data_IF_083605445779
#
_entry.id   IF_083605445779
#
_cell.length_a   1.000
_cell.length_b   1.000
_cell.length_c   1.000
_cell.angle_alpha   90.00
_cell.angle_beta   90.00
_cell.angle_gamma   90.00
#
_symmetry.space_group_name_H-M   'P 1'
#
loop_
_entity.id
_entity.type
_entity.pdbx_description
1 polymer ?
#
# COMPACT_ATOMS: atom_id res chain seq x y z
N UNK A 1 26.82 0.64 -0.65
CA UNK A 1 25.58 0.05 -0.04
C UNK A 1 25.54 1.04 1.25
N UNK A 2 24.57 2.33 0.91
CA UNK A 2 24.54 3.19 1.95
C UNK A 2 22.78 2.60 2.43
N UNK A 3 22.95 2.77 4.10
CA UNK A 3 21.70 2.71 4.57
C UNK A 3 20.67 3.58 5.24
N UNK A 4 19.70 4.15 4.29
CA UNK A 4 18.59 5.32 4.33
C UNK A 4 18.60 5.81 6.12
N UNK A 5 18.99 4.93 6.90
CA UNK A 5 18.62 4.98 8.65
C UNK A 5 17.23 4.80 9.32
N UNK A 6 16.85 5.44 9.61
CA UNK A 6 15.28 5.65 10.48
C UNK A 6 14.31 6.20 9.28
N UNK A 7 13.58 5.90 8.59
CA UNK A 7 12.54 6.38 7.26
C UNK A 7 10.97 6.48 8.24
N UNK A 8 10.35 6.96 7.53
CA UNK A 8 8.94 7.05 7.90
C UNK A 8 8.27 5.78 7.45
N UNK A 9 7.05 5.71 7.69
CA UNK A 9 6.42 4.62 6.54
C UNK A 9 6.08 4.25 5.38
N UNK A 10 5.28 5.50 5.48
CA UNK A 10 5.05 6.41 3.78
C UNK A 10 5.86 6.71 3.23
N UNK A 11 7.24 6.86 3.52
CA UNK A 11 8.49 7.14 2.78
C UNK A 11 8.82 5.66 1.88
N UNK A 12 8.79 4.76 3.12
CA UNK A 12 8.97 3.41 2.80
C UNK A 12 8.60 2.83 1.68
N UNK A 13 7.11 2.71 1.71
CA UNK A 13 5.75 2.39 1.12
C UNK A 13 6.11 2.58 -0.80
N UNK A 14 6.08 4.34 -0.30
CA UNK A 14 6.67 5.65 -1.45
C UNK A 14 7.81 4.62 -2.59
N UNK A 15 8.58 4.72 -1.83
CA UNK A 15 9.95 4.32 -2.16
C UNK A 15 10.00 3.05 -2.49
N UNK A 16 9.56 2.02 -1.85
CA UNK A 16 9.18 0.51 -1.97
C UNK A 16 10.29 -0.38 -1.42
N UNK A 17 11.05 0.64 -0.12
CA UNK A 17 12.26 -0.29 0.21
C UNK A 17 11.87 -1.45 1.30
N UNK A 18 12.52 -2.31 0.28
CA UNK A 18 12.35 -3.91 0.39
C UNK A 18 12.53 -4.14 2.28
N UNK A 19 13.28 -3.67 3.15
CA UNK A 19 14.02 -3.56 3.98
C UNK A 19 13.07 -3.34 5.27
N UNK A 20 12.49 -2.50 5.15
CA UNK A 20 11.30 -1.98 5.97
C UNK A 20 10.35 -2.82 5.70
N UNK A 21 9.50 -3.28 4.57
CA UNK A 21 9.11 -4.42 4.69
C UNK A 21 9.20 -5.83 5.57
N UNK A 22 10.17 -6.12 5.38
CA UNK A 22 10.80 -7.47 5.79
C UNK A 22 11.01 -7.23 7.33
N UNK A 23 11.64 -5.60 7.98
CA UNK A 23 11.14 -5.79 9.50
C UNK A 23 10.06 -5.85 9.78
N UNK A 24 8.93 -5.08 9.14
CA UNK A 24 7.51 -5.03 9.74
C UNK A 24 7.28 -6.71 9.81
N UNK A 25 7.47 -7.63 8.81
CA UNK A 25 6.57 -8.85 8.49
C UNK A 25 7.43 -9.52 9.87
N UNK A 26 8.84 -9.12 10.28
CA UNK A 26 9.44 -9.98 11.19
C UNK A 26 9.16 -9.61 12.89
N UNK A 27 8.67 -8.01 12.91
CA UNK A 27 7.90 -7.53 13.98
C UNK A 27 6.32 -8.31 14.48
N UNK A 28 5.63 -7.83 13.84
CA UNK A 28 4.41 -8.47 13.94
C UNK A 28 4.76 -10.50 13.79
N UNK A 29 5.20 -10.90 13.22
CA UNK A 29 5.69 -12.45 12.60
C UNK A 29 4.77 -12.55 11.39
N UNK A 30 5.60 -13.67 10.69
CA UNK A 30 5.11 -14.41 9.56
C UNK A 30 3.83 -15.42 9.73
N UNK A 31 3.64 -15.93 10.90
CA UNK A 31 2.42 -16.87 11.01
C UNK A 31 1.00 -15.93 11.24
N UNK A 32 1.00 -14.78 11.87
CA UNK A 32 0.24 -13.94 11.90
C UNK A 32 0.04 -13.28 10.44
N UNK A 33 1.10 -12.46 9.79
CA UNK A 33 0.61 -11.94 8.45
C UNK A 33 0.06 -12.77 7.59
N UNK A 34 0.55 -13.97 7.48
CA UNK A 34 0.20 -15.64 6.60
C UNK A 34 -1.62 -16.09 7.08
N UNK A 35 -1.88 -15.54 7.84
CA UNK A 35 -3.06 -15.62 8.50
C UNK A 35 -4.17 -14.09 7.79
N UNK A 36 -3.42 -13.35 8.66
CA UNK A 36 -4.15 -11.63 8.52
C UNK A 36 -4.66 -11.76 6.61
N UNK A 37 -3.81 -11.94 5.78
CA UNK A 37 -3.91 -12.13 4.21
C UNK A 37 -5.29 -13.00 3.87
N UNK A 38 -5.52 -13.86 4.33
CA UNK A 38 -6.87 -14.78 4.01
C UNK A 38 -8.15 -13.77 4.39
N UNK A 39 -8.29 -12.77 5.33
CA UNK A 39 -9.29 -11.78 5.20
C UNK A 39 -9.45 -10.68 3.93
N UNK A 40 -8.47 -10.94 2.99
CA UNK A 40 -8.23 -10.32 1.64
C UNK A 40 -8.75 -11.42 0.48
N UNK A 41 -8.81 -12.30 0.90
CA UNK A 41 -9.16 -13.73 0.00
C UNK A 41 -8.49 -14.21 -0.60
N UNK A 42 -7.04 -14.04 0.11
CA UNK A 42 -6.02 -14.65 -0.55
C UNK A 42 -5.69 -16.29 0.41
N UNK A 43 -4.99 -17.26 -0.08
CA UNK A 43 -4.73 -18.75 0.48
C UNK A 43 -3.79 -18.52 0.85
N UNK A 44 -3.83 -19.41 2.34
CA UNK A 44 -2.12 -19.15 2.89
C UNK A 44 -1.16 -20.40 2.40
N UNK A 45 -2.26 -21.07 1.69
CA UNK A 45 -1.10 -22.36 0.87
C UNK A 45 0.14 -21.75 -0.14
N UNK A 46 -0.51 -20.88 -0.62
CA UNK A 46 0.31 -20.17 -1.68
C UNK A 46 0.90 -18.70 -1.45
N UNK A 47 0.94 -18.80 -0.23
CA UNK A 47 2.00 -17.79 0.65
C UNK A 47 2.35 -18.58 1.87
N UNK A 48 4.02 -18.93 1.46
CA UNK A 48 4.83 -19.59 2.53
C UNK A 48 4.97 -18.94 3.55
N UNK A 49 4.78 -19.10 5.17
CA UNK A 49 5.35 -17.94 6.08
C UNK A 49 6.70 -17.38 6.41
N UNK A 50 7.50 -17.32 4.80
CA UNK A 50 8.86 -16.58 5.45
C UNK A 50 9.04 -15.01 5.10
N UNK A 51 10.29 -14.70 5.91
CA UNK A 51 10.44 -12.99 5.83
C UNK A 51 10.29 -12.58 4.09
N UNK A 52 10.72 -13.53 2.71
CA UNK A 52 10.25 -13.08 1.57
C UNK A 52 8.68 -12.64 0.99
N UNK A 53 7.95 -13.48 1.85
CA UNK A 53 6.75 -12.97 1.71
C UNK A 53 5.92 -11.32 1.98
N UNK A 54 6.78 -10.92 2.93
CA UNK A 54 6.86 -9.20 2.51
C UNK A 54 7.53 -8.79 1.28
N UNK A 55 8.03 -9.27 0.45
CA UNK A 55 8.58 -8.89 -0.92
C UNK A 55 7.50 -9.28 -2.06
N UNK A 56 6.77 -10.27 -1.74
CA UNK A 56 5.73 -11.20 -2.51
C UNK A 56 6.11 -12.37 -3.48
N UNK A 57 6.84 -12.93 -2.23
CA UNK A 57 7.11 -14.44 -2.45
C UNK A 57 5.98 -15.94 -1.92
N UNK A 58 5.17 -15.51 -2.92
CA UNK A 58 3.67 -16.12 -3.18
C UNK A 58 2.84 -16.13 -4.20
N UNK A 59 2.21 -17.08 -4.66
CA UNK A 59 1.81 -17.04 -6.13
C UNK A 59 0.05 -16.64 -5.56
N UNK A 60 -0.40 -15.70 -6.93
CA UNK A 60 -1.64 -14.54 -7.09
C UNK A 60 -2.23 -15.04 -8.10
N UNK A 61 -2.99 -14.40 -8.71
CA UNK A 61 -3.83 -14.58 -9.92
C UNK A 61 -4.33 -12.70 -9.86
N UNK A 62 -4.07 -11.99 -11.20
CA UNK A 62 -5.02 -10.99 -10.95
C UNK A 62 -6.18 -10.48 -10.46
N UNK A 63 -6.95 -11.73 -10.83
CA UNK A 63 -8.54 -11.37 -10.15
C UNK A 63 -8.37 -11.78 -8.59
N UNK A 64 -7.18 -12.39 -8.02
CA UNK A 64 -7.02 -12.44 -6.04
C UNK A 64 -6.41 -10.99 -6.02
N UNK A 65 -5.73 -10.48 -6.69
CA UNK A 65 -5.60 -9.29 -6.53
C UNK A 65 -6.34 -7.75 -6.23
N UNK A 66 -7.52 -8.21 -7.48
CA UNK A 66 -8.33 -7.28 -7.78
C UNK A 66 -9.65 -7.11 -6.39
N UNK A 67 -9.26 -8.37 -6.11
CA UNK A 67 -10.64 -8.57 -4.91
C UNK A 67 -9.45 -7.66 -3.65
N UNK A 68 -8.53 -8.29 -3.27
CA UNK A 68 -7.57 -7.46 -2.27
C UNK A 68 -7.64 -6.26 -2.04
N UNK A 69 -7.43 -5.27 -3.79
CA UNK A 69 -7.04 -3.95 -3.70
C UNK A 69 -8.68 -3.48 -3.31
N UNK A 70 -9.73 -4.06 -3.80
CA UNK A 70 -11.02 -3.79 -3.91
C UNK A 70 -11.15 -3.22 -2.04
N UNK A 71 -10.91 -4.29 -0.81
CA UNK A 71 -10.81 -3.68 0.27
C UNK A 71 -10.38 -2.47 0.41
N UNK A 72 -9.15 -1.84 -0.24
CA UNK A 72 -8.59 -0.47 0.41
C UNK A 72 -9.84 0.54 -0.84
N UNK A 73 -10.00 0.23 -2.13
CA UNK A 73 -10.59 1.05 -2.43
C UNK A 73 -12.22 1.41 -1.79
N UNK A 74 -12.64 0.73 -1.14
CA UNK A 74 -14.43 0.42 -0.99
C UNK A 74 -14.17 0.77 0.74
N UNK A 75 -13.08 1.34 1.55
CA UNK A 75 -13.10 1.52 3.20
C UNK A 75 -12.93 0.25 3.80
N UNK A 76 -12.69 -0.66 3.24
CA UNK A 76 -12.21 -2.17 4.35
C UNK A 76 -13.54 -3.15 4.02
N UNK A 77 -13.83 -3.02 3.25
CA UNK A 77 -14.92 -4.31 2.41
C UNK A 77 -14.11 -5.49 1.68
N UNK A 78 -14.58 -6.86 1.82
CA UNK A 78 -14.12 -7.48 1.37
C UNK A 78 -15.56 -8.30 -0.06
N UNK A 79 -15.57 -7.24 -1.29
CA UNK A 79 -16.41 -7.73 -2.02
C UNK A 79 -15.92 -9.29 -2.90
N UNK A 80 -17.00 -10.21 -3.14
CA UNK A 80 -16.72 -10.92 -4.12
C UNK A 80 -16.56 -11.21 -5.52
N UNK A 81 -15.40 -10.73 -6.64
CA UNK A 81 -15.99 -10.19 -7.86
C UNK A 81 -16.48 -11.68 -8.50
N UNK A 82 -16.99 -11.47 -9.32
CA UNK A 82 -17.70 -12.21 -10.31
C UNK A 82 -17.86 -11.51 -11.87
N UNK A 83 -17.95 -12.93 -12.90
CA UNK A 83 -18.04 -12.57 -13.91
C UNK A 83 -19.72 -12.25 -14.78
N UNK A 84 -20.37 -13.51 -14.24
CA UNK A 84 -21.61 -13.46 -14.95
C UNK A 84 -22.39 -12.95 -13.93
N UNK A 85 -22.99 -12.06 -14.45
CA UNK A 85 -24.06 -11.24 -13.22
C UNK A 85 -25.55 -12.33 -13.49
N UNK A 86 -26.06 -13.08 -14.86
CA UNK A 86 -27.22 -13.77 -14.59
C UNK A 86 -26.82 -14.95 -15.70
N UNK A 87 -27.75 -15.62 -15.75
CA UNK A 87 -28.18 -16.81 -16.64
C UNK A 87 -29.30 -16.72 -16.62
N UNK A 88 -30.25 -16.50 -18.34
CA UNK A 88 -31.92 -16.81 -18.36
C UNK A 88 -31.57 -17.97 -18.98
N UNK A 89 -32.26 -18.42 -19.33
CA UNK A 89 -33.50 -19.57 -20.52
C UNK A 89 -33.81 -18.55 -21.65
N UNK A 90 -34.28 -19.80 -22.94
CA UNK A 90 -34.68 -18.91 -24.05
C UNK A 90 -35.79 -18.12 -24.02
N UNK A 91 -36.58 -18.31 -22.76
CA UNK A 91 -37.86 -17.74 -22.31
C UNK A 91 -37.81 -16.28 -21.56
N UNK A 92 -36.49 -16.13 -21.24
CA UNK A 92 -36.09 -14.75 -20.75
C UNK A 92 -36.12 -14.98 -19.01
N UNK A 93 -36.50 -16.18 -18.74
CA UNK A 93 -36.26 -16.64 -17.08
C UNK A 93 -34.93 -16.30 -16.63
N UNK A 94 -35.20 -16.33 -15.46
CA UNK A 94 -33.89 -16.49 -14.55
C UNK A 94 -33.48 -17.67 -14.45
N UNK A 95 -32.68 -18.00 -14.67
CA UNK A 95 -32.00 -19.50 -14.12
C UNK A 95 -31.08 -19.26 -12.52
N UNK A 96 -30.70 -18.35 -12.85
CA UNK A 96 -29.44 -17.98 -12.16
C UNK A 96 -29.09 -16.65 -11.82
N UNK A 97 -28.65 -16.03 -10.67
CA UNK A 97 -28.43 -14.39 -10.86
C UNK A 97 -27.44 -14.56 -9.30
N UNK A 98 -26.13 -13.75 -9.76
CA UNK A 98 -24.99 -13.35 -8.19
C UNK A 98 -25.65 -12.77 -7.83
N UNK A 99 -25.00 -13.18 -6.50
CA UNK A 99 -25.49 -12.37 -5.69
C UNK A 99 -24.36 -11.57 -5.13
N UNK A 100 -24.69 -9.94 -5.52
CA UNK A 100 -24.12 -8.76 -4.84
C UNK A 100 -24.12 -8.42 -3.51
N UNK A 101 -22.76 -8.15 -3.71
CA UNK A 101 -22.58 -7.88 -2.16
C UNK A 101 -21.80 -6.61 -2.30
N UNK A 102 -22.11 -5.53 -1.45
CA UNK A 102 -21.66 -4.39 -1.18
C UNK A 102 -21.18 -3.94 0.04
N UNK A 103 -20.25 -2.76 -0.50
CA UNK A 103 -19.58 -2.09 0.97
C UNK A 103 -20.73 -1.76 1.32
N UNK A 104 -20.61 -1.98 2.88
CA UNK A 104 -22.06 -1.35 3.71
C UNK A 104 -23.47 -2.05 3.57
N UNK A 105 -23.37 -2.70 2.48
CA UNK A 105 -24.17 -3.58 1.78
C UNK A 105 -24.15 -4.74 1.67
N UNK A 106 -24.31 -6.02 3.29
CA UNK A 106 -24.13 -7.54 2.74
C UNK A 106 -22.50 -7.99 2.74
N UNK A 107 -21.30 -6.54 2.07
CA UNK A 107 -20.02 -7.51 2.22
C UNK A 107 -19.51 -7.39 4.18
N UNK A 108 -18.61 -7.98 4.14
CA UNK A 108 -18.00 -8.44 5.33
C UNK A 108 -16.30 -7.09 5.28
N UNK A 109 -16.78 -6.05 6.46
CA UNK A 109 -15.79 -5.67 6.65
C UNK A 109 -14.46 -6.66 7.26
N UNK A 110 -13.57 -5.84 6.79
CA UNK A 110 -11.50 -6.66 7.08
C UNK A 110 -10.91 -6.58 7.42
N UNK A 111 -10.77 -5.07 7.60
CA UNK A 111 -10.23 -3.78 8.14
C UNK A 111 -10.99 -2.97 8.31
N UNK A 112 -10.55 -2.18 9.84
CA UNK A 112 -11.02 -0.96 9.91
C UNK A 112 -10.92 0.26 8.93
N UNK A 113 -12.00 0.80 8.81
CA UNK A 113 -12.06 2.04 7.42
C UNK A 113 -11.28 3.08 7.56
N UNK A 114 -10.38 3.37 8.88
CA UNK A 114 -9.34 4.28 8.63
C UNK A 114 -7.83 3.97 8.54
N UNK A 115 -7.98 2.20 8.84
CA UNK A 115 -6.55 1.78 8.35
C UNK A 115 -6.50 1.31 6.33
N UNK A 116 -7.98 1.45 6.36
CA UNK A 116 -8.30 1.88 4.51
C UNK A 116 -7.90 2.90 3.74
N UNK A 117 -8.51 4.14 4.82
CA UNK A 117 -7.70 5.18 4.56
C UNK A 117 -6.20 5.43 4.44
N UNK A 118 -5.75 5.30 5.74
CA UNK A 118 -4.36 5.29 5.92
C UNK A 118 -3.20 4.57 4.90
N UNK A 119 -4.10 3.51 4.23
CA UNK A 119 -3.01 2.71 3.48
C UNK A 119 -3.24 3.19 1.67
N UNK A 120 -4.89 3.78 1.79
CA UNK A 120 -4.76 4.23 0.32
C UNK A 120 -4.00 5.70 0.21
N UNK A 121 -3.72 6.71 1.34
CA UNK A 121 -3.02 8.10 1.31
C UNK A 121 -1.52 7.68 1.01
N UNK A 122 -1.33 6.42 1.94
CA UNK A 122 0.36 6.01 1.65
C UNK A 122 0.44 5.75 -0.08
N UNK A 123 -0.40 4.89 -0.30
CA UNK A 123 -0.09 4.58 -1.76
C UNK A 123 -0.82 5.52 -2.75
N UNK A 124 -1.64 6.75 -2.57
CA UNK A 124 -1.00 8.32 -3.49
C UNK A 124 -0.09 8.77 -3.38
N UNK A 125 0.41 9.00 -2.56
CA UNK A 125 2.23 9.14 -2.41
C UNK A 125 2.96 8.09 -3.49
N UNK A 126 2.83 6.64 -3.46
CA UNK A 126 3.34 6.34 -4.71
C UNK A 126 2.99 6.72 -6.13
N UNK A 127 1.64 6.73 -6.20
CA UNK A 127 1.64 7.54 -7.62
C UNK A 127 1.84 9.11 -7.44
N UNK A 128 1.80 9.65 -6.77
CA UNK A 128 2.34 11.37 -6.65
C UNK A 128 3.97 11.78 -6.95
N UNK A 129 4.59 10.79 -5.82
CA UNK A 129 5.99 11.01 -6.14
C UNK A 129 6.87 9.73 -5.78
N UNK A 130 6.35 8.20 -6.36
CA UNK A 130 6.86 7.26 -5.69
C UNK A 130 6.93 6.83 -6.95
N UNK A 131 7.37 5.14 -7.04
CA UNK A 131 7.38 4.25 -8.38
C UNK A 131 6.31 4.41 -9.05
N UNK A 132 5.14 5.10 -8.80
CA UNK A 132 3.82 5.24 -10.20
C UNK A 132 3.86 6.57 -10.10
N UNK A 133 5.01 7.26 -10.63
CA UNK A 133 4.83 9.27 -10.40
C UNK A 133 4.29 9.16 -12.02
N UNK A 134 4.54 8.44 -12.82
CA UNK A 134 3.98 8.40 -14.48
C UNK A 134 2.42 8.81 -14.47
N UNK A 135 1.94 7.80 -13.21
CA UNK A 135 0.29 8.30 -13.54
C UNK A 135 -0.38 9.08 -13.21
N UNK A 136 0.35 10.23 -12.62
CA UNK A 136 0.07 11.40 -12.45
C UNK A 136 -0.33 12.04 -14.13
N UNK A 137 0.41 11.89 -15.04
CA UNK A 137 -0.29 12.14 -16.37
C UNK A 137 -1.94 12.32 -16.34
N UNK A 138 -2.49 11.33 -15.75
CA UNK A 138 -4.52 11.03 -15.79
C UNK A 138 -4.93 12.49 -15.09
N UNK A 139 -4.02 13.47 -14.39
CA UNK A 139 -4.13 14.59 -14.31
C UNK A 139 -5.43 14.30 -12.65
N UNK A 140 -5.24 13.15 -12.17
CA UNK A 140 -6.07 13.08 -10.76
C UNK A 140 -5.80 12.71 -9.66
N UNK A 141 -6.07 13.60 -8.38
CA UNK A 141 -5.61 13.34 -7.51
C UNK A 141 -6.17 12.50 -6.46
N UNK A 142 -7.36 11.10 -7.28
CA UNK A 142 -7.92 10.13 -6.43
C UNK A 142 -7.04 8.78 -6.77
N UNK A 143 -5.88 8.78 -7.40
CA UNK A 143 -5.24 7.76 -7.63
C UNK A 143 -4.88 6.92 -6.47
N UNK A 144 -4.65 5.87 -6.30
CA UNK A 144 -4.06 5.11 -5.14
C UNK A 144 -3.30 3.48 -6.07
N UNK A 145 -1.85 3.62 -5.48
CA UNK A 145 -1.84 1.93 -6.06
C UNK A 145 -0.48 1.67 -5.62
N UNK A 146 0.31 0.60 -5.87
CA UNK A 146 1.98 0.21 -5.91
C UNK A 146 2.39 -0.87 -6.96
N UNK A 147 3.54 -0.79 -7.73
CA UNK A 147 4.00 -1.41 -7.98
C UNK A 147 4.69 -2.62 -7.75
N UNK A 148 4.97 -3.57 -8.19
CA UNK A 148 5.73 -5.09 -8.14
C UNK A 148 6.52 -5.44 -9.28
N UNK A 149 7.86 -5.52 -9.16
CA UNK A 149 8.63 -6.19 -9.35
C UNK A 149 9.14 -7.62 -8.74
N UNK A 150 9.64 -8.74 -9.73
CA UNK A 150 10.11 -9.95 -8.92
C UNK A 150 11.84 -9.44 -9.10
N UNK A 151 12.33 -10.74 -8.54
CA UNK A 151 13.95 -10.63 -9.16
C UNK A 151 14.17 -10.95 -10.46
N UNK A 152 15.43 -10.11 -10.98
CA UNK A 152 15.45 -10.90 -12.34
C UNK A 152 14.37 -10.52 -13.59
N UNK A 153 13.75 -9.19 -12.74
CA UNK A 153 12.16 -8.80 -13.98
C UNK A 153 11.41 -10.33 -14.53
N UNK A 154 10.96 -10.71 -13.67
CA UNK A 154 10.29 -12.23 -14.47
C UNK A 154 9.21 -11.70 -14.54
N UNK A 155 8.41 -11.21 -13.33
CA UNK A 155 7.05 -10.11 -13.56
C UNK A 155 7.50 -8.92 -13.18
N UNK A 156 6.15 -8.41 -13.78
CA UNK A 156 5.87 -6.55 -13.74
C UNK A 156 4.36 -6.59 -12.91
N UNK A 157 4.54 -6.01 -11.91
CA UNK A 157 3.05 -5.96 -11.50
C UNK A 157 2.41 -4.29 -11.44
N UNK A 158 1.28 -4.03 -12.05
CA UNK A 158 1.12 -2.92 -10.91
C UNK A 158 -1.13 -2.85 -10.67
N UNK A 159 -0.63 -2.66 -9.33
CA UNK A 159 -2.18 -2.83 -9.12
C UNK A 159 -2.61 -1.46 -8.36
N UNK A 160 -3.64 -0.43 -8.78
CA UNK A 160 -3.99 0.73 -8.25
C UNK A 160 -5.83 0.75 -8.73
N UNK A 161 -5.90 1.94 -7.98
CA UNK A 161 -7.21 1.86 -8.28
C UNK A 161 -7.68 3.29 -7.54
N UNK A 162 -8.99 4.05 -7.86
CA UNK A 162 -9.95 5.04 -6.68
C UNK A 162 -10.62 4.48 -6.46
N UNK A 163 -11.51 5.27 -6.18
CA UNK A 163 -13.19 5.00 -5.65
C UNK A 163 -14.49 4.11 -6.61
N UNK A 164 -13.44 4.17 -7.57
CA UNK A 164 -14.85 3.48 -8.66
C UNK A 164 -14.24 2.55 -9.44
N UNK A 165 -12.66 2.24 -9.71
CA UNK A 165 -12.24 1.26 -10.16
C UNK A 165 -11.25 0.71 -9.63
N UNK A 166 -11.05 -0.75 -9.73
CA UNK A 166 -9.96 -1.10 -9.68
C UNK A 166 -9.04 -2.17 -10.97
N UNK A 167 -7.72 -1.67 -10.79
CA UNK A 167 -7.54 -2.67 -11.77
C UNK A 167 -6.13 -2.68 -11.83
N UNK A 168 -5.82 -4.31 -12.44
CA UNK A 168 -4.52 -4.45 -11.80
C UNK A 168 -3.96 -5.41 -13.34
N UNK A 169 -2.24 -5.12 -13.94
CA UNK A 169 -1.82 -5.40 -14.68
C UNK A 169 -0.30 -6.06 -14.43
N UNK A 170 -0.67 -7.17 -14.64
CA UNK A 170 0.44 -8.45 -14.65
C UNK A 170 1.03 -8.37 -16.35
N UNK A 171 2.18 -8.62 -16.21
CA UNK A 171 3.56 -8.74 -17.57
C UNK A 171 4.18 -10.02 -16.83
N UNK A 172 4.26 -10.94 -17.73
CA UNK A 172 4.78 -11.99 -17.33
C UNK A 172 5.01 -13.35 -18.52
N UNK A 173 5.74 -14.39 -18.11
CA UNK A 173 5.37 -15.77 -19.14
C UNK A 173 4.56 -16.54 -18.16
N UNK A 174 4.21 -17.54 -18.98
CA UNK A 174 3.62 -18.68 -18.76
C UNK A 174 4.79 -19.97 -18.38
N UNK A 175 5.86 -19.96 -18.85
CA UNK A 175 7.42 -20.24 -18.34
C UNK A 175 7.90 -19.55 -17.90
N UNK A 176 8.36 -19.10 -16.54
CA UNK A 176 9.02 -17.73 -16.37
C UNK A 176 10.37 -17.98 -17.06
N UNK A 177 10.49 -16.60 -16.94
CA UNK A 177 12.01 -16.12 -17.63
C UNK A 177 11.82 -14.88 -18.21
N UNK A 178 12.75 -13.79 -17.82
CA UNK A 178 13.16 -12.22 -17.52
C UNK A 178 12.13 -11.88 -18.57
N UNK A 179 11.62 -10.83 -18.24
CA UNK A 179 11.23 -10.14 -19.42
C UNK A 179 11.76 -9.04 -20.28
N UNK A 180 12.90 -8.56 -19.61
CA UNK A 180 14.05 -7.54 -20.21
C UNK A 180 14.75 -6.98 -19.35
N UNK A 181 15.58 -6.15 -19.68
CA UNK A 181 16.33 -5.16 -18.67
C UNK A 181 15.44 -4.35 -18.45
N UNK A 182 15.79 -4.03 -17.46
CA UNK A 182 14.76 -2.61 -16.91
C UNK A 182 13.07 -2.80 -16.51
N UNK A 183 12.90 -3.74 -17.35
CA UNK A 183 11.20 -4.31 -17.19
C UNK A 183 10.80 -4.29 -15.80
N UNK A 184 10.35 -3.17 -15.11
CA UNK A 184 9.71 -3.25 -13.72
C UNK A 184 8.16 -2.87 -13.60
N UNK A 185 7.56 -2.58 -12.76
CA UNK A 185 6.07 -2.40 -13.03
C UNK A 185 5.69 -1.14 -13.02
N UNK A 186 6.59 -0.53 -12.51
CA UNK A 186 6.99 0.84 -13.08
C UNK A 186 7.14 1.65 -14.52
N UNK A 187 7.34 0.47 -15.27
CA UNK A 187 7.93 0.33 -16.83
C UNK A 187 7.37 -0.16 -17.65
N UNK A 188 6.54 -1.62 -17.39
CA UNK A 188 5.69 -2.33 -18.42
C UNK A 188 4.85 -2.90 -18.26
N UNK A 189 3.97 -2.74 -16.81
CA UNK A 189 2.69 -2.79 -16.53
C UNK A 189 2.05 -1.68 -16.16
N UNK A 190 2.54 -0.68 -15.38
CA UNK A 190 1.97 0.75 -15.25
C UNK A 190 1.53 1.87 -16.65
N UNK A 191 2.08 1.57 -17.33
CA UNK A 191 1.83 2.31 -18.85
C UNK A 191 0.70 1.62 -19.19
N UNK A 192 0.15 0.46 -19.59
CA UNK A 192 -0.82 -0.56 -19.64
C UNK A 192 -2.41 -0.03 -18.45
N UNK A 193 -1.48 0.28 -17.17
CA UNK A 193 -2.59 0.44 -16.57
C UNK A 193 -3.14 2.30 -16.99
N UNK A 194 -2.37 2.46 -16.79
CA UNK A 194 -2.90 4.13 -17.39
C UNK A 194 -3.64 4.19 -18.60
N UNK A 195 -3.32 3.77 -19.53
CA UNK A 195 -4.40 3.61 -21.14
C UNK A 195 -5.64 2.98 -20.40
N UNK A 196 -5.44 2.15 -19.97
CA UNK A 196 -6.82 1.35 -19.57
C UNK A 196 -7.22 2.27 -18.18
N UNK A 197 -7.26 2.68 -16.99
CA UNK A 197 -7.22 4.13 -16.55
C UNK A 197 -8.07 5.53 -17.29
N UNK A 198 -7.08 5.57 -18.12
CA UNK A 198 -7.50 6.97 -18.80
C UNK A 198 -9.06 6.47 -19.64
N UNK A 199 -9.03 5.97 -20.20
CA UNK A 199 -10.50 5.42 -21.27
C UNK A 199 -11.51 5.21 -19.99
N UNK A 200 -11.43 4.63 -19.30
CA UNK A 200 -12.99 4.49 -17.97
C UNK A 200 -13.32 5.21 -17.12
N UNK A 201 -12.21 6.58 -16.39
CA UNK A 201 -12.40 7.36 -16.03
C UNK A 201 -12.82 8.42 -16.16
N UNK A 202 -12.77 8.88 -17.78
CA UNK A 202 -13.22 10.58 -18.79
C UNK A 202 -14.90 10.41 -18.04
N UNK A 203 -15.49 9.92 -17.76
CA UNK A 203 -16.68 10.06 -17.39
C UNK A 203 -16.85 10.18 -15.94
N UNK A 204 -15.87 9.58 -15.38
CA UNK A 204 -16.04 9.74 -13.68
C UNK A 204 -15.57 10.84 -12.80
N UNK A 205 -16.04 11.39 -11.92
CA UNK A 205 -15.78 12.44 -10.95
C UNK A 205 -14.56 12.41 -10.04
N UNK A 206 -13.34 13.10 -10.14
CA UNK A 206 -11.92 12.91 -9.08
C UNK A 206 -12.62 13.31 -7.73
N UNK A 207 -12.81 12.61 -7.17
CA UNK A 207 -13.05 12.36 -5.97
C UNK A 207 -12.09 12.04 -4.67
N UNK A 208 -11.40 13.55 -3.74
CA UNK A 208 -10.91 12.68 -3.08
C UNK A 208 -11.76 11.73 -1.71
N UNK A 209 -10.74 10.96 -1.52
CA UNK A 209 -11.19 10.02 -0.04
C UNK A 209 -11.63 10.87 1.05
N UNK A 210 -12.52 10.60 1.83
CA UNK A 210 -13.13 11.20 2.92
C UNK A 210 -12.04 10.85 4.02
N UNK A 211 -11.83 11.71 5.00
CA UNK A 211 -10.53 11.35 5.98
C UNK A 211 -12.24 10.64 6.89
N UNK A 212 -11.93 9.40 7.53
CA UNK A 212 -12.61 8.74 8.72
C UNK A 212 -12.66 9.65 9.75
N UNK A 213 -13.88 9.61 10.48
CA UNK A 213 -13.89 9.74 12.28
C UNK A 213 -13.02 9.12 13.00
N UNK A 214 -12.00 9.83 13.42
CA UNK A 214 -10.88 9.30 14.38
C UNK A 214 -9.95 9.09 13.96
N UNK A 215 -9.50 9.83 12.77
CA UNK A 215 -8.24 10.09 11.93
C UNK A 215 -7.99 11.62 12.25
N UNK A 216 -6.91 11.98 12.47
CA UNK A 216 -6.32 13.95 12.63
C UNK A 216 -5.13 13.88 11.54
N UNK A 217 -5.12 14.96 11.09
CA UNK A 217 -3.84 15.41 10.35
C UNK A 217 -3.12 16.12 11.18
N UNK A 218 -1.84 15.64 11.70
CA UNK A 218 -0.80 16.48 12.38
C UNK A 218 0.51 16.59 11.29
N UNK A 219 0.90 18.51 11.73
CA UNK A 219 2.00 18.81 11.35
C UNK A 219 3.24 18.42 11.83
N UNK A 220 4.25 17.31 11.40
CA UNK A 220 4.98 16.76 11.72
C UNK A 220 6.99 17.24 11.24
N UNK A 221 7.76 16.89 12.17
CA UNK A 221 9.03 17.11 11.93
C UNK A 221 9.31 16.00 10.83
N UNK A 222 10.07 15.77 9.08
CA UNK A 222 9.63 14.50 8.55
C UNK A 222 10.94 13.67 8.85
N UNK A 223 11.88 13.71 9.77
CA UNK A 223 12.95 13.05 10.03
C UNK A 223 12.73 12.40 11.34
N UNK A 224 11.79 13.46 12.24
CA UNK A 224 11.82 12.81 13.73
C UNK A 224 10.12 11.91 13.88
N UNK A 225 9.40 12.46 13.33
CA UNK A 225 7.97 12.41 13.09
C UNK A 225 7.30 12.97 14.55
N UNK A 226 8.24 14.08 15.16
CA UNK A 226 7.19 14.61 15.84
C UNK A 226 6.59 16.17 15.63
N UNK A 227 5.66 16.39 16.66
CA UNK A 227 4.76 17.12 16.35
C UNK A 227 5.78 18.58 16.50
N UNK A 228 5.03 19.45 15.39
CA UNK A 228 6.00 20.44 15.24
C UNK A 228 4.96 21.67 14.93
N UNK A 229 4.67 22.85 15.45
CA UNK A 229 3.86 24.41 15.99
C UNK A 229 4.26 24.95 14.98
N UNK A 230 5.17 25.08 14.20
CA UNK A 230 5.77 26.21 13.40
C UNK A 230 7.18 26.21 12.83
N UNK A 231 7.70 25.13 12.49
CA UNK A 231 8.80 25.21 11.08
C UNK A 231 8.01 25.48 9.99
N UNK A 232 8.49 26.00 8.77
CA UNK A 232 8.38 26.11 7.68
C UNK A 232 8.86 24.28 6.93
N UNK A 233 9.57 23.73 7.45
CA UNK A 233 9.51 22.61 7.32
C UNK A 233 9.15 21.34 7.13
N UNK A 234 7.63 21.02 8.02
CA UNK A 234 7.03 20.44 8.42
C UNK A 234 6.05 19.89 7.60
N UNK A 235 6.12 18.67 7.99
CA UNK A 235 4.82 17.95 6.69
C UNK A 235 3.28 17.48 7.22
N UNK A 236 2.35 17.51 6.22
CA UNK A 236 1.29 17.14 7.21
C UNK A 236 1.32 15.61 6.79
N UNK A 237 1.19 14.90 8.28
CA UNK A 237 0.28 13.38 8.24
C UNK A 237 -0.37 12.62 9.01
N UNK A 238 -1.22 11.96 8.70
CA UNK A 238 -2.46 11.09 8.95
C UNK A 238 -2.07 10.52 10.60
N UNK A 239 -2.63 10.62 11.57
CA UNK A 239 -2.88 9.71 12.55
C UNK A 239 -4.07 9.38 13.04
N UNK A 240 -4.29 8.26 14.00
CA UNK A 240 -5.29 7.65 14.82
C UNK A 240 -5.44 8.64 15.92
N UNK A 241 -6.52 9.22 16.44
CA UNK A 241 -7.15 10.46 17.73
C UNK A 241 -6.00 10.09 18.60
N UNK A 242 -6.24 8.00 18.82
CA UNK A 242 -5.79 7.27 20.15
C UNK A 242 -4.34 7.20 20.17
N UNK A 243 -3.63 7.65 18.48
CA UNK A 243 -2.05 6.96 18.44
C UNK A 243 -1.17 8.41 18.48
N UNK A 244 -1.12 9.59 18.76
CA UNK A 244 -0.83 10.72 18.52
C UNK A 244 0.60 10.76 18.11
N UNK A 245 1.48 11.65 17.64
CA UNK A 245 2.87 11.53 17.17
C UNK A 245 3.44 12.25 18.44
N UNK A 246 4.54 12.08 19.15
CA UNK A 246 5.20 12.72 20.51
C UNK A 246 5.28 14.44 20.11
N UNK A 247 4.97 14.91 20.97
CA UNK A 247 5.13 16.54 21.25
C UNK A 247 6.96 16.83 21.47
N UNK A 248 7.44 17.52 20.77
CA UNK A 248 8.62 17.78 20.82
C UNK A 248 9.53 18.51 21.93
N UNK A 249 8.89 18.58 23.26
CA UNK A 249 9.15 19.00 24.76
C UNK A 249 8.89 18.28 25.63
N UNK A 250 8.44 16.82 25.61
CA UNK A 250 8.31 16.04 25.96
C UNK A 250 8.72 14.41 26.03
N UNK A 251 9.33 13.60 26.71
CA UNK A 251 9.25 12.29 26.55
C UNK A 251 10.41 11.88 25.60
N UNK A 252 12.14 12.31 25.67
CA UNK A 252 12.82 11.00 25.55
C UNK A 252 13.24 10.17 26.49
N UNK A 253 12.44 9.44 27.07
CA UNK A 253 13.07 8.68 27.96
C UNK A 253 13.75 7.45 27.33
N UNK A 254 15.03 7.67 27.64
CA UNK A 254 15.37 6.45 25.97
C UNK A 254 15.21 5.50 26.40
N UNK A 255 14.85 4.58 25.41
CA UNK A 255 14.58 3.36 25.07
C UNK A 255 15.51 1.97 25.78
N UNK A 256 15.21 1.63 26.57
CA UNK A 256 16.53 0.96 27.32
C UNK A 256 17.18 0.12 26.60
N UNK A 257 18.34 -0.04 26.46
CA UNK A 257 19.02 -1.11 25.57
C UNK A 257 19.51 -0.06 24.70
N UNK A 258 19.14 1.08 23.89
CA UNK A 258 19.97 1.43 22.64
C UNK A 258 21.00 2.48 23.48
N UNK A 259 22.27 2.46 22.58
CA UNK A 259 23.23 3.18 23.22
C UNK A 259 22.40 4.84 22.71
N UNK A 260 22.65 5.82 23.04
CA UNK A 260 22.58 7.12 23.02
C UNK A 260 23.15 7.64 21.47
N UNK A 261 22.86 8.14 20.34
CA UNK A 261 23.93 8.70 19.60
C UNK A 261 24.72 9.52 20.17
N UNK A 262 26.23 9.45 19.72
CA UNK A 262 27.06 10.14 19.83
C UNK A 262 26.71 11.40 19.38
N UNK A 263 26.58 12.61 20.07
CA UNK A 263 26.17 14.37 19.39
C UNK A 263 27.80 14.39 19.07
N UNK A 264 27.88 14.63 17.73
CA UNK A 264 29.04 14.79 16.59
C UNK A 264 29.19 16.50 17.02
N UNK A 265 29.07 16.84 18.00
CA UNK A 265 29.34 18.24 18.70
C UNK A 265 30.23 18.34 20.02
N UNK A 266 30.35 17.24 20.39
CA UNK A 266 31.27 17.11 21.88
C UNK A 266 32.31 16.43 21.47
N UNK A 267 33.61 17.15 21.91
CA UNK A 267 34.82 16.95 21.81
C UNK A 267 34.85 15.15 22.58
N UNK A 268 35.68 14.51 21.83
CA UNK A 268 36.13 13.45 23.12
C UNK A 268 36.82 13.91 24.08
N UNK A 269 36.30 13.46 25.48
CA UNK A 269 37.75 13.67 26.43
C UNK A 269 38.17 11.91 26.41
N UNK A 270 39.45 12.20 26.20
CA UNK A 270 40.21 11.11 26.64
C UNK A 270 41.07 10.03 25.60
N UNK A 271 41.85 11.14 25.36
CA UNK A 271 43.52 10.41 24.84
C UNK A 271 44.76 11.19 25.15
N UNK A 272 44.76 11.12 26.40
CA UNK A 272 46.08 11.26 27.09
C UNK A 272 46.33 10.18 28.08
N UNK A 273 46.92 8.98 27.65
CA UNK A 273 48.10 8.44 28.63
C UNK A 273 48.50 7.39 27.84
#
# INVERSE_FOLDING_TARGET
NSYDGPIRMRTALTKSKNMVSIRILRSIGVNYAQDYITRFGFSPKDHPPYLAMALGAGSVTAWQMAGGYAVFANGGYRVKPYIISKITNSQGKIIEQAKVNRAGEGAVRVIDGRNAFLMTSMMQDVVRIGTAAKAQQLGRSDLAGKTGTTNNQIDAWFAGYNPYQVAIVWMGYDQPKPLGNKETGGRAALPIWIDYMDSVLRATPDEPYTIPDGISSYKIDPLTGTREKDSASGIYEYFYNEFLPPKLEQDFEPIPGFPEAEDPSKPKEGADE
#
